data_IF_339816457674
#
_entry.id   IF_339816457674
#
_cell.length_a   1.000
_cell.length_b   1.000
_cell.length_c   1.000
_cell.angle_alpha   90.00
_cell.angle_beta   90.00
_cell.angle_gamma   90.00
#
_symmetry.space_group_name_H-M   'P 1'
#
loop_
_entity.id
_entity.type
_entity.pdbx_description
1 polymer ?
#
# COMPACT_ATOMS: atom_id res chain seq x y z
N UNK A 1 0.43 5.36 -8.85
CA UNK A 1 0.34 6.19 -7.69
C UNK A 1 0.22 5.55 -6.24
N UNK A 2 0.14 6.03 -5.51
CA UNK A 2 0.47 4.99 -3.40
C UNK A 2 -0.16 5.90 -2.74
N UNK A 3 -0.89 5.73 -1.86
CA UNK A 3 -1.40 6.11 -0.72
C UNK A 3 -2.27 5.06 0.22
N UNK A 4 -2.44 5.63 1.30
CA UNK A 4 -3.74 5.34 2.09
C UNK A 4 -5.46 5.71 1.28
N UNK A 5 -5.99 4.45 1.76
CA UNK A 5 -7.34 4.47 1.62
C UNK A 5 -8.30 3.75 2.56
N UNK A 6 -8.85 4.60 2.74
CA UNK A 6 -10.37 4.29 3.65
C UNK A 6 -11.57 3.94 2.99
N UNK A 7 -12.80 3.04 3.58
CA UNK A 7 -14.09 2.61 2.84
C UNK A 7 -14.69 4.60 2.90
N UNK A 8 -15.56 4.68 1.99
CA UNK A 8 -15.78 5.76 1.68
C UNK A 8 -17.53 6.13 2.63
N UNK A 9 -17.91 5.14 3.66
CA UNK A 9 -18.34 5.61 4.85
C UNK A 9 -17.85 6.30 6.02
N UNK A 10 -16.70 5.77 6.00
CA UNK A 10 -15.83 6.59 7.33
C UNK A 10 -15.29 7.75 6.69
N UNK A 11 -15.05 7.85 5.66
CA UNK A 11 -14.55 9.19 4.76
C UNK A 11 -15.62 10.36 4.76
N UNK A 12 -16.68 9.99 4.90
CA UNK A 12 -17.96 10.60 4.64
C UNK A 12 -18.58 11.15 6.03
N UNK A 13 -17.78 9.82 7.45
CA UNK A 13 -18.18 10.14 8.58
C UNK A 13 -17.12 11.30 8.97
N UNK A 14 -16.82 11.40 8.34
CA UNK A 14 -15.33 12.70 8.35
C UNK A 14 -13.98 12.08 8.51
N UNK A 15 -13.29 11.19 8.45
CA UNK A 15 -12.16 10.80 8.78
C UNK A 15 -11.38 10.99 7.38
N UNK A 16 -10.86 12.01 7.08
CA UNK A 16 -10.11 12.70 5.92
C UNK A 16 -8.90 12.73 5.85
N UNK A 17 -8.46 12.75 7.01
CA UNK A 17 -7.04 12.90 7.05
C UNK A 17 -6.25 11.79 8.02
N UNK A 18 -4.89 10.89 7.86
CA UNK A 18 -4.47 10.09 8.50
C UNK A 18 -3.92 10.80 10.29
N UNK A 19 -3.83 11.77 10.24
CA UNK A 19 -3.90 12.50 12.06
C UNK A 19 -5.12 11.92 12.39
N UNK A 20 -6.51 11.99 11.77
CA UNK A 20 -7.87 11.90 12.46
C UNK A 20 -7.85 10.34 13.27
N UNK A 21 -6.59 9.34 13.24
CA UNK A 21 -6.66 7.98 13.69
C UNK A 21 -5.47 8.04 14.94
N UNK A 22 -5.29 9.21 15.26
CA UNK A 22 -4.59 9.80 16.76
C UNK A 22 -5.64 9.19 17.38
N UNK A 23 -6.96 9.41 17.25
CA UNK A 23 -8.18 9.21 17.60
C UNK A 23 -8.06 8.30 18.09
N UNK A 24 -8.05 7.27 19.32
CA UNK A 24 -8.25 5.99 19.71
C UNK A 24 -10.46 5.44 19.37
N UNK A 25 -10.75 6.74 19.42
CA UNK A 25 -12.31 6.42 19.58
C UNK A 25 -12.60 6.35 17.61
N UNK A 26 -11.75 6.86 16.22
CA UNK A 26 -11.57 6.62 15.58
C UNK A 26 -11.01 5.33 15.09
N UNK A 27 -9.82 5.35 15.74
CA UNK A 27 -9.08 4.15 15.21
C UNK A 27 -9.75 2.73 15.80
N UNK A 28 -10.18 3.11 16.82
CA UNK A 28 -10.91 1.74 17.00
C UNK A 28 -12.10 0.94 15.92
N UNK A 29 -12.24 2.50 15.21
CA UNK A 29 -13.40 1.71 14.11
C UNK A 29 -13.33 0.90 12.94
N UNK A 30 -11.77 1.02 13.20
CA UNK A 30 -11.17 -0.12 12.06
C UNK A 30 -10.23 -1.19 12.54
N UNK A 31 -10.34 -1.29 13.74
CA UNK A 31 -10.16 -2.78 14.61
C UNK A 31 -10.85 -3.66 14.21
N UNK A 32 -10.36 -4.32 13.75
CA UNK A 32 -11.11 -5.74 13.53
C UNK A 32 -10.00 -7.27 13.95
N UNK A 33 -9.41 -7.19 14.82
CA UNK A 33 -8.52 -7.91 16.08
C UNK A 33 -9.18 -7.74 17.53
N UNK A 34 -9.75 -6.55 17.96
CA UNK A 34 -10.30 -6.48 19.34
C UNK A 34 -9.32 -5.96 20.09
N UNK A 35 -8.32 -5.58 19.43
CA UNK A 35 -7.15 -4.77 20.34
C UNK A 35 -7.31 -3.08 20.55
N UNK A 36 -8.48 -2.57 20.29
CA UNK A 36 -8.45 -1.34 20.05
C UNK A 36 -7.55 -0.43 19.22
N UNK A 37 -6.89 -0.81 18.05
CA UNK A 37 -5.96 -0.17 17.13
C UNK A 37 -6.75 -0.14 16.16
N UNK A 38 -6.28 0.99 14.81
CA UNK A 38 -6.66 0.51 13.82
C UNK A 38 -5.81 -0.63 12.99
N UNK A 39 -6.30 -1.49 12.46
CA UNK A 39 -5.52 -2.37 11.51
C UNK A 39 -5.32 -1.80 10.39
N UNK A 40 -4.25 -1.58 9.76
CA UNK A 40 -3.70 -0.94 8.51
C UNK A 40 -3.28 -2.02 7.62
N UNK A 41 -3.89 -2.63 6.92
CA UNK A 41 -3.14 -3.34 5.95
C UNK A 41 -2.02 -3.26 4.87
N UNK A 42 -0.91 -2.71 5.42
CA UNK A 42 0.34 -2.07 4.90
C UNK A 42 1.65 -3.54 3.99
N UNK A 43 2.35 -3.02 4.43
CA UNK A 43 3.50 -3.49 3.14
C UNK A 43 4.38 -4.98 3.70
N UNK A 44 4.86 -5.64 2.74
CA UNK A 44 5.75 -6.68 3.71
C UNK A 44 6.92 -6.16 3.85
N UNK A 45 7.52 -6.33 4.65
CA UNK A 45 9.21 -6.31 5.47
C UNK A 45 9.79 -6.12 4.41
N UNK A 46 10.80 -5.10 4.45
CA UNK A 46 11.98 -5.13 3.10
C UNK A 46 11.48 -4.11 1.72
N UNK A 47 10.01 -4.17 1.80
CA UNK A 47 9.45 -3.44 0.70
C UNK A 47 9.98 -1.71 0.92
N UNK A 48 10.08 -0.58 -0.07
CA UNK A 48 10.19 0.27 0.32
C UNK A 48 9.07 1.05 0.97
N UNK A 49 7.93 0.84 0.65
CA UNK A 49 6.80 1.44 1.13
C UNK A 49 6.54 1.03 2.63
N UNK A 50 7.14 -0.31 2.69
CA UNK A 50 7.10 -0.51 4.70
C UNK A 50 7.81 0.51 5.57
N UNK A 51 9.25 0.91 5.16
CA UNK A 51 10.12 1.94 5.75
C UNK A 51 9.39 3.31 5.75
N UNK A 52 8.32 3.84 4.71
CA UNK A 52 7.72 5.14 4.29
C UNK A 52 6.76 4.78 5.60
N UNK A 53 5.84 3.76 5.81
CA UNK A 53 4.68 3.43 6.53
C UNK A 53 5.30 3.55 7.94
N UNK A 54 6.23 2.93 8.00
CA UNK A 54 7.12 2.86 9.77
C UNK A 54 7.08 4.54 9.98
N UNK A 55 8.13 5.10 9.21
CA UNK A 55 8.20 6.33 9.41
C UNK A 55 6.89 7.46 9.32
N UNK A 56 6.05 7.45 8.54
CA UNK A 56 4.70 7.99 8.78
C UNK A 56 3.96 7.65 10.23
N UNK A 57 4.16 6.28 10.82
CA UNK A 57 3.38 5.86 11.95
C UNK A 57 4.06 6.45 13.25
N UNK A 58 5.67 6.69 13.20
CA UNK A 58 6.32 7.34 14.15
C UNK A 58 6.47 8.89 14.05
N UNK A 59 6.29 9.44 13.01
CA UNK A 59 6.48 11.21 12.48
C UNK A 59 4.81 11.73 12.94
N UNK A 60 3.55 11.10 12.49
CA UNK A 60 2.39 11.45 13.11
C UNK A 60 1.62 10.73 14.25
N UNK A 61 2.83 10.38 15.28
CA UNK A 61 2.09 9.85 16.27
C UNK A 61 1.11 8.73 16.44
N UNK A 62 1.58 7.72 15.36
CA UNK A 62 -0.01 6.97 15.34
C UNK A 62 0.62 5.32 15.89
N UNK A 63 1.99 5.23 16.59
CA UNK A 63 2.19 3.81 16.95
C UNK A 63 1.53 3.46 18.10
N UNK A 64 0.61 4.28 18.83
CA UNK A 64 -0.38 3.97 19.70
C UNK A 64 -2.02 3.43 19.20
N UNK A 65 -2.38 4.11 18.12
CA UNK A 65 -3.44 3.54 17.90
C UNK A 65 -3.57 2.63 16.53
N UNK A 66 -2.55 2.62 15.56
CA UNK A 66 -2.73 2.19 14.32
C UNK A 66 -1.54 1.16 14.54
N UNK A 67 -2.12 -0.33 14.43
CA UNK A 67 -1.18 -1.40 13.78
C UNK A 67 -0.93 -1.37 12.22
N UNK A 68 0.64 -1.70 11.87
CA UNK A 68 0.49 -1.49 11.10
C UNK A 68 0.76 -3.31 10.53
N UNK A 69 -0.13 -4.09 10.04
CA UNK A 69 -0.38 -5.13 9.80
C UNK A 69 0.80 -5.99 8.73
N UNK A 70 1.78 -6.45 8.86
CA UNK A 70 3.35 -6.87 8.14
C UNK A 70 2.84 -8.26 7.59
N UNK A 71 2.42 -8.76 6.57
CA UNK A 71 2.37 -10.16 5.77
C UNK A 71 2.23 -9.85 4.84
N UNK A 72 1.90 -11.15 4.36
CA UNK A 72 1.69 -11.55 2.90
C UNK A 72 0.39 -10.58 2.24
N UNK A 73 0.80 -9.45 1.80
CA UNK A 73 0.23 -8.03 1.32
C UNK A 73 -1.10 -8.93 0.14
N UNK A 74 -1.13 -9.80 -0.64
CA UNK A 74 -2.34 -10.56 -1.37
C UNK A 74 -3.23 -11.02 0.24
N UNK A 75 -3.02 -11.37 0.97
CA UNK A 75 -3.93 -12.42 1.76
C UNK A 75 -4.48 -11.35 2.92
N UNK A 76 -3.56 -10.12 3.12
CA UNK A 76 -4.10 -9.17 4.15
C UNK A 76 -5.56 -8.07 2.90
N UNK A 77 -5.15 -8.31 1.70
CA UNK A 77 -6.03 -7.43 1.20
C UNK A 77 -7.18 -8.15 0.99
N UNK A 78 -6.61 -9.46 0.65
CA UNK A 78 -8.00 -10.04 0.50
C UNK A 78 -8.85 -10.13 1.53
N UNK A 79 -8.53 -10.33 2.89
CA UNK A 79 -8.93 -10.08 4.23
C UNK A 79 -9.76 -8.86 4.04
N UNK A 80 -8.86 -7.33 3.92
CA UNK A 80 -9.51 -6.08 3.95
C UNK A 80 -10.86 -6.10 2.79
N UNK A 81 -10.68 -7.04 1.65
CA UNK A 81 -11.78 -6.58 0.65
C UNK A 81 -12.83 -7.45 1.47
N UNK A 82 -12.66 -8.56 1.75
CA UNK A 82 -13.66 -9.30 2.57
C UNK A 82 -14.31 -8.56 3.93
N UNK A 83 -13.61 -8.16 4.78
CA UNK A 83 -14.46 -7.03 5.77
C UNK A 83 -14.95 -5.92 5.58
N UNK A 84 -14.38 -5.40 4.09
CA UNK A 84 -15.32 -4.39 2.98
C UNK A 84 -16.89 -4.92 3.10
N UNK A 85 -16.89 -5.54 2.28
CA UNK A 85 -17.66 -7.12 1.72
C UNK A 85 -18.96 -6.94 2.64
N UNK A 86 -18.51 -6.93 4.23
CA UNK A 86 -19.52 -7.35 5.42
C UNK A 86 -19.84 -6.01 6.05
N UNK A 87 -19.32 -4.63 5.12
CA UNK A 87 -19.96 -3.59 5.77
C UNK A 87 -19.02 -2.76 7.12
N UNK A 88 -18.34 -3.62 7.21
CA UNK A 88 -16.57 -3.12 8.04
C UNK A 88 -15.47 -2.28 7.53
N UNK A 89 -15.91 -1.20 8.23
CA UNK A 89 -14.56 0.27 7.97
C UNK A 89 -12.90 -0.54 8.03
N UNK A 90 -12.45 -0.17 6.65
CA UNK A 90 -11.36 -0.52 6.35
C UNK A 90 -10.12 0.47 6.43
N UNK A 91 -9.13 -0.07 6.27
CA UNK A 91 -7.75 0.74 6.19
C UNK A 91 -6.76 0.27 5.38
N UNK A 92 -6.66 0.69 4.45
CA UNK A 92 -4.93 -0.30 4.13
C UNK A 92 -4.21 0.81 2.95
N UNK A 93 -3.20 -0.03 2.82
CA UNK A 93 -2.16 0.77 1.77
C UNK A 93 -2.17 0.13 0.42
N UNK A 94 -1.91 1.02 -0.58
CA UNK A 94 -2.36 0.50 -1.75
C UNK A 94 -1.19 1.49 -2.95
N UNK A 95 -1.04 0.85 -4.21
CA UNK A 95 -0.52 1.64 -5.09
C UNK A 95 -1.19 1.41 -6.72
N UNK A 96 -1.53 2.06 -7.35
CA UNK A 96 -1.81 2.11 -9.10
C UNK A 96 -1.15 1.74 -10.29
N UNK A 97 -0.55 1.46 -11.10
CA UNK A 97 -1.81 0.05 -11.19
C UNK A 97 -1.48 -1.25 -10.67
N UNK A 98 -2.58 -1.67 -9.83
CA UNK A 98 -2.58 -2.90 -9.04
C UNK A 98 -4.24 -3.40 -9.08
N UNK A 99 -4.47 -4.72 -9.08
CA UNK A 99 -5.42 -5.34 -9.13
C UNK A 99 -6.40 -4.92 -7.76
N UNK A 100 -6.22 -4.34 -6.79
CA UNK A 100 -7.06 -3.97 -5.89
C UNK A 100 -7.95 -2.80 -6.54
N UNK A 101 -7.20 -2.04 -6.90
CA UNK A 101 -7.70 -1.06 -7.72
C UNK A 101 -8.96 -1.47 -8.76
N UNK A 102 -9.02 -2.57 -8.78
CA UNK A 102 -10.34 -3.19 -10.08
C UNK A 102 -11.84 -3.59 -8.88
N UNK A 103 -11.15 -3.52 -7.73
CA UNK A 103 -12.15 -4.54 -6.99
C UNK A 103 -12.51 -3.85 -5.83
N UNK A 104 -12.18 -2.68 -5.50
CA UNK A 104 -12.58 -1.43 -4.17
C UNK A 104 -11.98 -0.23 -5.36
N UNK A 105 -12.94 0.20 -5.64
CA UNK A 105 -13.22 1.71 -6.88
C UNK A 105 -12.79 2.86 -6.26
N UNK A 106 -11.96 3.90 -6.17
CA UNK A 106 -11.59 4.98 -5.82
C UNK A 106 -12.86 6.09 -6.23
N UNK A 107 -13.67 6.68 -5.25
CA UNK A 107 -14.49 7.48 -5.62
C UNK A 107 -16.12 6.69 -5.37
N UNK A 108 -16.06 5.28 -5.84
CA UNK A 108 -17.63 4.49 -5.74
C UNK A 108 -17.44 3.68 -3.54
N UNK A 109 -16.58 3.01 -4.01
CA UNK A 109 -16.06 2.17 -2.63
C UNK A 109 -15.25 2.62 -1.64
N UNK A 110 -14.30 3.48 -1.88
CA UNK A 110 -13.31 3.93 -0.99
C UNK A 110 -12.71 4.74 -1.37
N UNK A 111 -12.08 6.02 -0.61
CA UNK A 111 -11.39 7.19 -0.75
C UNK A 111 -10.19 7.20 -0.50
N UNK A 112 -9.45 8.13 -0.90
CA UNK A 112 -7.75 8.86 -0.63
C UNK A 112 -7.72 9.62 0.42
N UNK A 113 -6.73 9.19 1.44
CA UNK A 113 -7.08 9.54 2.84
C UNK A 113 -5.50 10.69 2.57
N UNK A 114 -5.90 11.77 3.17
CA UNK A 114 -4.95 12.79 2.93
C UNK A 114 -3.75 12.64 4.48
N UNK A 115 -2.35 13.00 4.12
CA UNK A 115 -1.19 13.52 5.46
C UNK A 115 -1.78 14.60 5.80
N UNK A 116 -0.94 15.00 7.00
CA UNK A 116 -1.09 16.58 7.50
C UNK A 116 0.28 17.10 7.05
N UNK A 117 1.16 17.03 6.37
CA UNK A 117 2.17 17.13 5.60
C UNK A 117 3.87 15.86 5.00
N UNK A 118 4.17 16.33 3.99
CA UNK A 118 5.16 15.27 3.26
C UNK A 118 5.89 14.79 4.54
N UNK A 119 6.21 14.10 4.78
CA UNK A 119 7.51 13.68 5.32
C UNK A 119 8.07 12.07 5.05
N UNK A 120 9.12 11.74 4.40
CA UNK A 120 9.64 10.71 3.40
C UNK A 120 10.96 10.46 4.08
N UNK A 121 11.15 8.81 4.78
CA UNK A 121 12.28 8.86 4.90
C UNK A 121 13.35 9.40 4.14
N UNK A 122 14.98 9.22 4.54
CA UNK A 122 16.04 9.66 3.88
C UNK A 122 15.91 11.28 3.70
N UNK A 123 14.97 12.31 4.16
CA UNK A 123 14.82 13.95 3.41
C UNK A 123 14.75 13.83 1.75
N UNK A 124 13.87 12.95 0.99
CA UNK A 124 13.59 12.58 -0.28
C UNK A 124 12.87 13.72 -0.62
N UNK A 125 12.83 14.72 -1.11
CA UNK A 125 11.70 15.68 -1.51
C UNK A 125 11.24 14.99 -2.96
N UNK A 126 9.87 14.75 -2.29
CA UNK A 126 9.16 14.37 -3.38
C UNK A 126 7.55 15.16 -3.74
N UNK A 127 6.76 15.24 -4.90
CA UNK A 127 5.81 16.15 -5.02
C UNK A 127 4.58 14.87 -5.05
N UNK A 128 4.07 14.96 -3.75
CA UNK A 128 3.08 13.66 -3.27
C UNK A 128 1.62 14.85 -2.90
N UNK A 129 1.63 15.63 -3.70
CA UNK A 129 -0.14 16.06 -3.88
C UNK A 129 -0.67 14.98 -5.22
N UNK A 130 -1.83 15.46 -4.95
CA UNK A 130 -2.50 14.45 -5.99
C UNK A 130 -4.20 15.42 -5.61
N UNK A 131 -5.12 15.68 -6.65
CA UNK A 131 -5.91 16.72 -6.81
C UNK A 131 -5.71 17.83 -5.71
N UNK A 132 -4.80 18.19 -4.96
CA UNK A 132 -4.74 19.23 -3.96
C UNK A 132 -4.49 18.98 -2.67
N UNK A 133 -4.66 17.42 -2.58
CA UNK A 133 -4.94 16.53 -1.24
C UNK A 133 -3.28 16.28 -1.41
N UNK A 134 -2.57 16.29 -0.11
CA UNK A 134 -1.17 15.58 0.44
C UNK A 134 -1.80 13.67 0.42
N UNK A 135 -1.27 12.99 -0.71
CA UNK A 135 -1.52 11.46 -0.32
C UNK A 135 0.37 10.99 0.66
N UNK A 136 0.93 12.03 0.55
CA UNK A 136 1.91 11.66 1.97
C UNK A 136 3.09 10.91 1.12
N UNK A 137 2.56 9.91 0.07
CA UNK A 137 3.91 9.26 -0.88
C UNK A 137 4.29 9.80 -2.22
N UNK A 138 5.34 9.46 -2.65
CA UNK A 138 6.20 9.94 -3.92
C UNK A 138 5.47 9.36 -4.67
N UNK A 139 5.02 10.23 -6.16
CA UNK A 139 4.39 9.65 -6.97
C UNK A 139 5.34 8.38 -7.11
N UNK A 140 5.21 7.82 -7.53
CA UNK A 140 6.05 6.17 -8.36
C UNK A 140 6.01 6.79 -9.89
N UNK A 141 7.16 7.48 -10.02
CA UNK A 141 7.42 7.57 -11.48
C UNK A 141 8.19 6.01 -11.99
N UNK A 142 6.87 5.29 -12.77
CA UNK A 142 7.77 4.50 -13.80
C UNK A 142 8.62 4.69 -14.27
N UNK A 143 9.96 5.02 -13.63
CA UNK A 143 11.10 4.85 -14.56
C UNK A 143 11.66 3.73 -14.67
N UNK A 144 11.03 3.64 -16.24
CA UNK A 144 11.70 2.39 -16.95
C UNK A 144 12.86 2.43 -16.57
N UNK A 145 13.86 2.03 -16.03
CA UNK A 145 15.48 2.18 -16.06
C UNK A 145 15.44 1.38 -16.99
N UNK A 146 16.04 1.75 -18.00
CA UNK A 146 16.40 0.98 -19.56
C UNK A 146 16.95 -0.02 -19.01
N UNK A 147 17.43 -1.44 -18.86
CA UNK A 147 18.24 -2.16 -18.46
C UNK A 147 19.36 -1.97 -19.48
N UNK A 148 21.03 -1.45 -19.08
CA UNK A 148 21.57 -1.21 -20.32
C UNK A 148 22.14 -2.56 -20.89
N UNK A 149 22.16 -2.22 -22.44
CA UNK A 149 22.39 -3.12 -23.15
C UNK A 149 23.84 -3.80 -22.70
N UNK A 150 23.96 -3.99 -21.73
CA UNK A 150 25.75 -4.45 -21.21
C UNK A 150 25.26 -6.18 -20.95
N UNK A 151 24.78 -6.98 -20.86
CA UNK A 151 24.84 -8.79 -20.42
C UNK A 151 24.50 -9.36 -21.74
N UNK A 152 24.19 -9.26 -23.20
CA UNK A 152 24.02 -10.29 -23.87
C UNK A 152 25.42 -10.65 -24.73
N UNK A 153 26.37 -11.36 -23.72
CA UNK A 153 27.16 -12.00 -23.87
C UNK A 153 27.54 -13.19 -23.56
N UNK A 154 26.59 -14.54 -23.99
CA UNK A 154 26.72 -15.46 -23.85
C UNK A 154 25.75 -16.50 -24.70
N UNK A 155 26.46 -17.64 -25.59
CA UNK A 155 25.53 -18.35 -26.78
C UNK A 155 24.67 -19.60 -26.33
N UNK A 156 23.55 -19.39 -26.98
CA UNK A 156 22.56 -20.31 -27.00
C UNK A 156 23.45 -21.83 -27.25
N UNK A 157 23.08 -22.27 -26.48
CA UNK A 157 23.73 -23.92 -26.27
C UNK A 157 22.72 -24.68 -26.57
N UNK A 158 21.91 -24.70 -27.14
CA UNK A 158 21.17 -25.67 -28.00
C UNK A 158 21.35 -27.22 -27.35
N UNK A 159 20.88 -27.47 -25.87
CA UNK A 159 20.81 -28.91 -25.73
C UNK A 159 19.10 -29.44 -26.33
N UNK A 160 19.47 -30.30 -27.13
CA UNK A 160 18.04 -31.01 -27.24
C UNK A 160 18.12 -32.16 -27.47
N UNK A 161 18.06 -33.02 -26.93
CA UNK A 161 18.06 -34.67 -26.75
C UNK A 161 17.56 -35.92 -27.82
N UNK A 162 18.32 -36.68 -27.37
CA UNK A 162 17.69 -38.03 -27.71
C UNK A 162 16.95 -38.95 -29.27
N UNK A 163 17.78 -39.69 -29.82
CA UNK A 163 17.10 -40.83 -29.79
C UNK A 163 18.46 -41.64 -30.83
N UNK A 164 19.60 -42.70 -30.61
CA UNK A 164 19.17 -44.07 -31.09
C UNK A 164 18.84 -44.64 -32.70
N UNK A 165 19.57 -45.65 -33.49
CA UNK A 165 20.50 -46.36 -33.65
C UNK A 165 21.00 -46.95 -34.08
N UNK A 166 22.51 -47.48 -34.21
CA UNK A 166 23.16 -48.51 -35.35
C UNK A 166 22.19 -49.23 -35.93
N UNK A 167 22.56 -49.71 -37.19
CA UNK A 167 23.49 -50.72 -37.86
C UNK A 167 23.81 -50.15 -39.54
#
# INVERSE_FOLDING_TARGET
MQGYLIDKASYEAGVTDIADLQDSEVAARFDGDGDGMADLAGCVPGWGCERIIEHHMTEYGLRDTVTHNQGAYNALMADTIARHGNGDPILYFTWTPYWVSGTLVPGEDVEWLSVPYTSLPDGVEANTEYNGMNIGFSRMRCSFWPRTPSSMRTPRRRRCSRRRSST
#
